data_IF_241685054844
#
_entry.id   IF_241685054844
#
_cell.length_a   1.000
_cell.length_b   1.000
_cell.length_c   1.000
_cell.angle_alpha   90.00
_cell.angle_beta   90.00
_cell.angle_gamma   90.00
#
_symmetry.space_group_name_H-M   'P 1'
#
loop_
_entity.id
_entity.type
_entity.pdbx_description
1 polymer ?
#
# COMPACT_ATOMS: atom_id res chain seq x y z
N UNK A 1 21.76 25.23 -9.84
CA UNK A 1 21.60 25.06 -8.71
C UNK A 1 21.96 23.48 -9.32
N UNK A 2 23.19 23.46 -7.96
CA UNK A 2 24.32 22.07 -7.35
C UNK A 2 22.88 20.90 -7.57
N UNK A 3 23.52 19.91 -8.36
CA UNK A 3 22.57 18.52 -7.98
C UNK A 3 23.36 17.91 -7.30
N UNK A 4 22.90 17.44 -6.01
CA UNK A 4 23.92 16.61 -4.84
C UNK A 4 24.26 15.31 -5.44
N UNK A 5 25.18 14.65 -5.41
CA UNK A 5 25.98 14.22 -5.88
C UNK A 5 25.20 12.23 -5.76
N UNK A 6 24.97 11.92 -6.51
CA UNK A 6 24.11 10.98 -6.60
C UNK A 6 25.29 9.62 -6.19
N UNK A 7 26.64 10.01 -5.36
CA UNK A 7 27.31 9.01 -5.33
C UNK A 7 27.82 8.57 -4.33
N UNK A 8 27.09 8.45 -2.83
CA UNK A 8 27.30 7.98 -1.26
C UNK A 8 26.12 7.30 -0.56
N UNK A 9 25.15 6.71 -1.39
CA UNK A 9 24.17 5.21 -0.90
C UNK A 9 24.78 3.95 -1.70
N UNK A 10 25.58 4.20 -2.63
CA UNK A 10 26.13 2.95 -3.31
C UNK A 10 25.73 1.81 -2.71
N UNK A 11 25.98 1.10 -1.65
CA UNK A 11 26.14 -0.64 -0.52
C UNK A 11 25.80 -0.51 0.49
N UNK A 12 24.34 0.10 0.37
CA UNK A 12 23.66 -0.43 1.71
C UNK A 12 23.65 -2.11 0.89
N UNK A 13 23.72 -3.03 1.87
CA UNK A 13 23.50 -4.30 1.72
C UNK A 13 22.53 -4.62 2.31
N UNK A 14 20.99 -5.09 1.26
CA UNK A 14 19.73 -5.04 2.21
C UNK A 14 19.78 -6.70 2.35
N UNK A 15 19.34 -7.16 3.79
CA UNK A 15 19.07 -8.32 4.56
C UNK A 15 18.16 -8.88 3.67
N UNK A 16 17.55 -9.78 4.24
CA UNK A 16 15.81 -10.25 4.12
C UNK A 16 15.28 -9.91 5.51
N UNK A 17 15.46 -9.23 6.29
CA UNK A 17 15.17 -8.48 7.30
C UNK A 17 14.67 -7.41 6.61
N UNK A 18 15.08 -6.51 5.39
CA UNK A 18 15.06 -5.63 4.92
C UNK A 18 13.50 -5.48 3.77
N UNK A 19 13.78 -7.19 3.12
CA UNK A 19 12.89 -7.45 1.98
C UNK A 19 11.37 -7.54 3.25
N UNK A 20 11.42 -8.23 4.59
CA UNK A 20 10.75 -8.26 5.14
C UNK A 20 9.92 -7.32 5.43
N UNK A 21 10.83 -6.40 5.42
CA UNK A 21 9.72 -5.19 6.50
C UNK A 21 9.35 -3.90 5.43
N UNK A 22 9.68 -4.13 4.02
CA UNK A 22 9.01 -3.50 2.59
C UNK A 22 7.06 -3.96 2.66
N UNK A 23 7.35 -5.19 3.32
CA UNK A 23 6.21 -6.31 3.16
C UNK A 23 4.95 -5.89 3.98
N UNK A 24 5.77 -5.01 5.31
CA UNK A 24 4.77 -4.52 6.44
C UNK A 24 4.84 -3.18 6.54
N UNK A 25 4.25 -2.97 7.78
CA UNK A 25 4.66 -1.82 7.87
C UNK A 25 5.82 -0.97 8.52
N UNK A 26 6.32 -2.41 9.37
CA UNK A 26 7.99 -1.90 9.90
C UNK A 26 8.54 -1.37 8.95
N UNK A 27 9.10 -1.68 7.67
CA UNK A 27 9.63 -0.48 7.12
C UNK A 27 9.46 1.04 7.48
N UNK A 28 9.09 1.08 8.54
CA UNK A 28 9.15 2.59 9.06
C UNK A 28 9.92 2.69 10.47
N UNK A 29 9.93 1.35 11.09
CA UNK A 29 10.99 1.53 11.61
C UNK A 29 12.48 0.92 10.96
N UNK A 30 12.38 0.05 10.52
CA UNK A 30 13.68 -0.68 9.68
C UNK A 30 14.50 0.61 8.98
N UNK A 31 13.89 1.04 8.27
CA UNK A 31 14.54 2.10 7.41
C UNK A 31 14.59 3.59 8.31
N UNK A 32 14.03 3.88 9.37
CA UNK A 32 14.13 5.00 10.11
C UNK A 32 13.03 6.36 9.18
N UNK A 33 12.83 6.89 9.85
CA UNK A 33 11.46 8.66 9.71
C UNK A 33 12.13 9.21 8.27
N UNK A 34 12.75 8.85 7.51
CA UNK A 34 13.35 9.51 5.98
C UNK A 34 12.71 8.48 4.73
N UNK A 35 11.34 9.31 4.26
CA UNK A 35 10.62 8.88 3.42
C UNK A 35 11.91 8.91 2.06
N UNK A 36 13.02 9.49 1.95
CA UNK A 36 13.19 9.58 0.36
C UNK A 36 14.47 8.19 0.30
N UNK A 37 15.10 7.69 1.63
CA UNK A 37 15.61 6.60 2.30
C UNK A 37 14.61 4.96 1.85
N UNK A 38 13.61 4.86 2.60
CA UNK A 38 12.65 3.78 1.94
C UNK A 38 11.90 4.25 0.89
N UNK A 39 11.81 5.09 0.17
CA UNK A 39 11.24 5.05 -1.69
C UNK A 39 12.57 4.30 -1.98
N UNK A 40 14.04 4.80 -1.96
CA UNK A 40 15.27 4.35 -2.71
C UNK A 40 15.30 2.33 -1.88
N UNK A 41 14.76 2.05 -1.01
CA UNK A 41 15.08 0.87 -0.52
C UNK A 41 13.68 -0.09 -1.45
N UNK A 42 12.79 0.64 -2.04
CA UNK A 42 11.80 0.06 -2.40
C UNK A 42 12.45 0.42 -3.85
N UNK A 43 12.56 1.69 -4.71
CA UNK A 43 12.51 1.16 -5.95
C UNK A 43 14.10 0.14 -6.30
N UNK A 44 14.17 -0.59 -5.29
CA UNK A 44 16.13 -1.30 -5.12
C UNK A 44 15.23 -3.10 -5.30
N UNK A 45 14.61 -3.00 -3.95
CA UNK A 45 14.10 -4.53 -4.12
C UNK A 45 12.41 -4.51 -4.22
N UNK A 46 11.66 -3.89 -4.96
CA UNK A 46 10.32 -4.01 -5.31
C UNK A 46 10.21 -5.02 -6.10
N UNK A 47 11.01 -5.70 -7.01
CA UNK A 47 11.13 -6.60 -7.72
C UNK A 47 11.09 -7.99 -7.01
N UNK A 48 11.93 -8.19 -5.94
CA UNK A 48 12.37 -9.50 -5.43
C UNK A 48 10.69 -9.28 -4.01
N UNK A 49 10.51 -8.21 -3.65
CA UNK A 49 9.36 -8.01 -2.43
C UNK A 49 8.19 -8.34 -3.39
N UNK A 50 7.71 -7.60 -4.63
CA UNK A 50 6.43 -8.03 -5.35
C UNK A 50 6.06 -10.01 -5.60
N UNK A 51 8.08 -9.75 -6.19
CA UNK A 51 7.63 -11.35 -6.44
C UNK A 51 7.54 -12.71 -5.15
N UNK A 52 7.99 -12.45 -3.99
CA UNK A 52 7.86 -12.85 -2.53
C UNK A 52 6.78 -12.97 -2.26
N UNK A 53 5.77 -11.67 -2.25
CA UNK A 53 4.93 -11.47 -1.79
C UNK A 53 3.68 -11.88 -2.65
N UNK A 54 3.29 -11.28 -3.65
CA UNK A 54 2.81 -12.65 -4.73
C UNK A 54 2.80 -13.92 -4.75
N UNK A 55 3.66 -14.74 -4.36
CA UNK A 55 3.69 -16.37 -4.72
C UNK A 55 2.68 -16.79 -3.52
N UNK A 56 3.66 -15.58 -2.58
CA UNK A 56 2.44 -16.30 -0.52
C UNK A 56 1.05 -15.95 -0.58
N UNK A 57 0.95 -14.45 -0.98
CA UNK A 57 -0.59 -13.84 -1.05
C UNK A 57 -0.94 -13.29 -2.23
N UNK A 58 -1.48 -13.96 -3.32
CA UNK A 58 -2.01 -13.28 -4.60
C UNK A 58 -3.01 -12.51 -4.54
N UNK A 59 -3.53 -11.49 -5.58
CA UNK A 59 -4.34 -10.83 -5.43
C UNK A 59 -4.20 -9.44 -4.04
N UNK A 60 -2.98 -9.65 -3.88
CA UNK A 60 -2.61 -8.19 -2.43
C UNK A 60 -1.25 -7.44 -2.87
N UNK A 61 -1.24 -6.64 -2.43
CA UNK A 61 0.27 -5.92 -2.89
C UNK A 61 1.08 -5.66 -1.20
N UNK A 62 2.02 -5.22 -0.85
CA UNK A 62 2.81 -5.03 0.07
C UNK A 62 2.43 -3.81 0.54
N UNK A 63 2.79 -3.00 1.64
CA UNK A 63 2.51 -2.20 1.78
C UNK A 63 3.32 -0.98 1.09
N UNK A 64 4.69 -1.10 1.17
CA UNK A 64 5.40 -0.05 0.37
C UNK A 64 4.92 0.16 -1.19
N UNK A 65 4.38 -0.93 -1.86
CA UNK A 65 3.90 -0.91 -3.27
C UNK A 65 2.89 0.37 -3.19
N UNK A 66 1.65 0.41 -2.04
CA UNK A 66 0.43 1.46 -1.95
C UNK A 66 1.01 2.76 -1.36
N UNK A 67 2.06 2.65 -1.10
CA UNK A 67 2.55 3.82 -0.52
C UNK A 67 3.75 4.72 -1.86
N UNK A 68 3.94 3.81 -2.55
CA UNK A 68 5.29 4.07 -3.64
C UNK A 68 4.74 4.13 -4.85
N UNK A 69 4.30 2.88 -5.16
CA UNK A 69 3.88 2.36 -6.76
C UNK A 69 2.26 2.42 -7.18
N UNK A 70 1.77 3.05 -6.04
CA UNK A 70 -0.51 2.91 -6.48
C UNK A 70 0.00 4.17 -7.53
N UNK A 71 -0.83 3.86 -8.81
CA UNK A 71 -0.89 4.75 -10.06
C UNK A 71 -1.25 5.90 -9.51
N UNK A 72 -0.80 6.92 -9.91
CA UNK A 72 -1.39 8.03 -9.58
C UNK A 72 -3.26 8.29 -10.24
N UNK A 73 -4.08 8.97 -9.11
CA UNK A 73 -5.46 8.95 -9.36
C UNK A 73 -6.07 8.17 -8.78
N UNK A 74 -5.28 6.90 -8.46
CA UNK A 74 -6.33 5.46 -8.09
C UNK A 74 -6.46 5.30 -6.56
N UNK A 75 -7.64 4.72 -6.57
CA UNK A 75 -8.18 4.13 -5.19
C UNK A 75 -9.03 2.81 -5.27
N UNK A 76 -9.32 2.60 -3.85
CA UNK A 76 -10.11 1.80 -4.00
C UNK A 76 -11.87 2.42 -4.16
N UNK A 77 -12.52 1.66 -4.64
CA UNK A 77 -13.68 2.23 -5.09
C UNK A 77 -14.61 1.53 -4.08
N UNK A 78 -15.99 2.32 -3.74
CA UNK A 78 -16.78 1.51 -2.83
C UNK A 78 -17.58 0.51 -3.35
N UNK A 79 -18.29 -0.13 -3.12
CA UNK A 79 -18.84 -1.26 -3.64
C UNK A 79 -20.43 -1.14 -2.91
N UNK A 80 -20.74 -0.25 -2.22
CA UNK A 80 -22.35 0.40 -1.56
C UNK A 80 -23.14 1.45 -2.57
N UNK A 81 -21.93 2.00 -3.72
CA UNK A 81 -22.20 2.84 -4.76
C UNK A 81 -22.96 4.31 -4.04
N UNK A 82 -22.15 4.56 -2.33
CA UNK A 82 -21.93 5.51 -1.68
C UNK A 82 -21.00 6.36 -2.22
N UNK A 83 -21.00 8.20 -2.28
CA UNK A 83 -19.94 8.89 -2.57
C UNK A 83 -18.61 8.43 -1.79
N UNK A 84 -17.33 8.73 -2.30
CA UNK A 84 -16.09 8.55 -1.62
C UNK A 84 -16.07 9.98 -0.74
N UNK A 85 -15.75 9.79 0.24
CA UNK A 85 -15.25 10.72 1.21
C UNK A 85 -14.54 11.65 0.73
N UNK A 86 -13.46 12.17 -0.47
CA UNK A 86 -12.72 12.45 -0.90
C UNK A 86 -13.10 13.36 -1.99
N UNK A 87 -14.78 12.71 -2.35
CA UNK A 87 -15.28 13.22 -3.74
C UNK A 87 -16.33 14.93 -3.38
N UNK A 88 -16.31 14.30 -1.94
CA UNK A 88 -17.44 15.18 -1.22
C UNK A 88 -16.79 16.73 -0.92
N UNK A 89 -16.88 17.88 -1.42
CA UNK A 89 -16.21 19.04 -1.58
C UNK A 89 -16.07 19.78 -0.21
N UNK A 90 -17.04 19.28 0.26
CA UNK A 90 -17.14 20.26 1.92
C UNK A 90 -16.61 19.00 3.42
N UNK A 91 -16.08 18.09 3.09
CA UNK A 91 -15.65 16.87 4.00
C UNK A 91 -14.80 17.02 4.59
N UNK A 92 -14.41 17.83 5.82
CA UNK A 92 -13.69 18.02 6.60
C UNK A 92 -12.64 16.68 6.94
N UNK A 93 -12.80 15.54 6.37
CA UNK A 93 -11.63 14.13 6.27
C UNK A 93 -10.93 14.10 5.01
N UNK A 94 -11.47 15.42 3.79
CA UNK A 94 -10.60 15.37 2.63
C UNK A 94 -9.15 15.25 2.64
N UNK A 95 -8.26 15.54 3.97
CA UNK A 95 -6.96 15.73 4.31
C UNK A 95 -5.94 14.13 5.21
N UNK A 96 -7.21 13.38 5.06
CA UNK A 96 -6.52 11.92 5.60
C UNK A 96 -5.81 11.15 4.65
N UNK A 97 -5.22 10.65 5.58
CA UNK A 97 -4.14 9.68 4.37
C UNK A 97 -4.77 8.55 3.94
N UNK A 98 -4.40 7.50 3.04
CA UNK A 98 -4.77 6.36 2.07
C UNK A 98 -3.69 5.18 2.67
N UNK A 99 -4.27 4.24 3.01
CA UNK A 99 -3.80 2.79 3.36
C UNK A 99 -4.24 1.68 2.75
N UNK A 100 -3.56 1.33 1.97
CA UNK A 100 -4.07 -0.08 0.85
C UNK A 100 -5.15 0.66 -0.17
N UNK A 101 -5.39 1.67 -0.09
CA UNK A 101 -6.38 2.31 -1.06
C UNK A 101 -7.29 2.95 -0.44
N UNK A 102 -7.86 2.57 0.80
CA UNK A 102 -8.65 3.26 1.94
C UNK A 102 -8.63 4.00 2.58
N UNK A 103 -10.03 4.85 2.60
CA UNK A 103 -9.46 5.91 3.90
C UNK A 103 -9.20 5.96 5.05
N UNK A 104 -8.29 6.69 5.43
CA UNK A 104 -7.88 6.36 7.31
C UNK A 104 -8.46 7.51 7.66
N UNK A 105 -9.20 7.17 8.98
CA UNK A 105 -10.04 7.94 9.99
C UNK A 105 -8.63 8.58 11.11
N UNK A 106 -8.41 9.86 11.18
CA UNK A 106 -8.07 10.20 12.55
C UNK A 106 -8.49 10.42 13.43
N UNK A 107 -8.32 9.65 14.41
CA UNK A 107 -9.12 9.90 15.49
C UNK A 107 -8.50 11.41 16.52
N UNK A 108 -9.68 11.98 16.43
CA UNK A 108 -8.71 13.31 17.55
C UNK A 108 -9.86 13.23 18.84
N UNK A 109 -10.19 12.02 19.15
CA UNK A 109 -11.02 11.99 20.71
C UNK A 109 -9.92 11.26 21.74
N UNK A 110 -9.66 12.22 23.02
CA UNK A 110 -9.18 11.49 23.88
C UNK A 110 -7.38 11.10 23.69
N UNK A 111 -6.89 11.95 24.24
CA UNK A 111 -5.76 11.88 24.90
C UNK A 111 -5.15 10.99 24.95
N UNK A 112 -3.87 10.46 24.46
CA UNK A 112 -3.02 9.37 24.26
C UNK A 112 -3.44 8.13 23.60
N UNK A 113 -2.89 8.81 21.97
CA UNK A 113 -2.47 7.13 21.23
C UNK A 113 -2.53 7.93 19.39
N UNK A 114 -2.18 8.96 18.92
CA UNK A 114 -1.73 9.14 17.68
C UNK A 114 -2.36 7.78 16.52
N UNK A 115 -3.45 7.02 16.80
CA UNK A 115 -3.49 5.70 15.76
C UNK A 115 -4.61 6.07 14.86
N UNK A 116 -4.39 5.87 13.85
CA UNK A 116 -4.37 5.96 12.11
C UNK A 116 -5.47 4.49 12.63
N UNK A 117 -6.70 4.79 12.27
CA UNK A 117 -7.64 3.34 12.28
C UNK A 117 -8.21 3.57 10.73
N UNK A 118 -8.24 2.19 10.38
CA UNK A 118 -9.05 2.02 9.12
C UNK A 118 -10.52 2.21 9.60
N UNK A 119 -11.42 2.87 8.76
CA UNK A 119 -12.65 3.02 8.57
C UNK A 119 -13.23 1.29 9.21
N UNK A 120 -14.43 1.35 10.23
CA UNK A 120 -14.33 -0.13 10.86
C UNK A 120 -15.31 -0.24 10.23
N UNK A 121 -16.24 0.11 8.99
CA UNK A 121 -17.20 -0.87 7.59
C UNK A 121 -16.37 -0.80 6.69
N UNK A 122 -14.81 -0.45 6.19
CA UNK A 122 -13.69 -0.19 5.05
C UNK A 122 -13.76 -1.58 4.66
N UNK A 123 -13.63 -2.51 5.56
CA UNK A 123 -13.88 -3.75 4.51
C UNK A 123 -15.23 -4.13 4.08
N UNK A 124 -16.19 -3.89 4.98
CA UNK A 124 -17.57 -4.40 4.32
C UNK A 124 -18.28 -3.34 2.76
N UNK A 125 -17.90 -1.89 3.07
CA UNK A 125 -17.76 -0.83 2.11
C UNK A 125 -17.13 -0.72 0.99
N UNK A 126 -15.44 -1.41 0.95
CA UNK A 126 -14.83 -1.20 0.09
C UNK A 126 -14.45 -2.34 -0.84
N UNK A 127 -13.72 -1.89 -1.90
CA UNK A 127 -13.95 -3.38 -3.27
C UNK A 127 -12.76 -3.84 -2.60
N UNK A 128 -12.29 -5.53 -2.79
CA UNK A 128 -11.25 -5.69 -2.11
C UNK A 128 -9.56 -5.38 -2.85
N UNK A 129 -8.88 -5.97 -1.81
CA UNK A 129 -7.58 -5.46 -2.90
C UNK A 129 -7.38 -6.08 -3.88
N UNK A 130 -8.07 -7.57 -4.40
CA UNK A 130 -8.05 -8.29 -5.18
C UNK A 130 -8.76 -7.62 -6.49
N UNK A 131 -9.86 -7.27 -6.35
CA UNK A 131 -10.86 -6.79 -6.83
C UNK A 131 -10.02 -5.20 -7.93
N UNK A 132 -10.18 -4.51 -6.90
CA UNK A 132 -8.92 -3.46 -7.08
C UNK A 132 -7.74 -3.29 -8.15
N UNK A 133 -7.16 -4.53 -8.17
CA UNK A 133 -5.79 -4.80 -9.00
C UNK A 133 -6.43 -5.39 -9.64
N UNK A 134 -7.41 -6.30 -10.16
CA UNK A 134 -8.35 -6.82 -11.53
C UNK A 134 -8.66 -5.65 -11.98
N UNK A 135 -10.02 -4.49 -11.54
CA UNK A 135 -9.95 -3.32 -12.09
C UNK A 135 -9.45 -2.90 -13.09
N UNK A 136 -7.79 -2.64 -12.23
CA UNK A 136 -6.87 -1.53 -12.50
C UNK A 136 -5.95 -3.16 -13.95
N UNK A 137 -6.75 -3.96 -13.79
CA UNK A 137 -5.39 -4.83 -14.66
C UNK A 137 -3.79 -4.89 -14.38
N UNK A 138 -3.74 -4.85 -12.83
CA UNK A 138 -2.80 -5.11 -11.90
C UNK A 138 -2.13 -6.16 -12.10
N UNK A 139 -3.23 -7.39 -11.91
CA UNK A 139 -2.73 -8.40 -12.02
C UNK A 139 -2.05 -9.55 -12.76
N UNK A 140 -1.15 -9.85 -12.63
CA UNK A 140 0.09 -10.73 -13.48
C UNK A 140 -0.95 -12.44 -13.90
N UNK A 141 -0.78 -12.81 -15.54
CA UNK A 141 -1.55 -14.21 -15.76
C UNK A 141 -1.31 -15.25 -14.36
N UNK A 142 0.02 -15.21 -13.96
CA UNK A 142 0.02 -15.97 -12.86
C UNK A 142 -1.06 -15.93 -11.28
N UNK A 143 -0.89 -14.96 -11.18
CA UNK A 143 -1.51 -14.43 -10.03
C UNK A 143 -3.35 -14.62 -10.36
N UNK A 144 -3.71 -14.24 -11.73
CA UNK A 144 -5.43 -14.77 -11.94
C UNK A 144 -5.64 -16.19 -11.81
N UNK A 145 -4.26 -17.11 -12.39
CA UNK A 145 -4.60 -18.33 -12.21
C UNK A 145 -4.98 -18.98 -11.07
N UNK A 146 -4.29 -18.72 -10.10
CA UNK A 146 -4.08 -19.13 -8.82
C UNK A 146 -5.02 -18.76 -8.07
N UNK A 147 -5.77 -17.36 -8.12
CA UNK A 147 -7.04 -17.02 -7.65
C UNK A 147 -8.17 -17.72 -8.11
N UNK A 148 -8.54 -17.94 -9.01
CA UNK A 148 -9.03 -18.73 -10.05
C UNK A 148 -9.30 -20.19 -9.52
N UNK A 149 -7.55 -20.62 -9.50
CA UNK A 149 -8.02 -22.30 -8.43
C UNK A 149 -8.26 -22.06 -7.15
N UNK A 150 -8.09 -20.74 -6.53
CA UNK A 150 -8.55 -20.67 -5.02
C UNK A 150 -9.90 -20.89 -5.04
N UNK A 151 -10.77 -20.11 -5.92
CA UNK A 151 -12.44 -20.11 -5.72
C UNK A 151 -12.91 -21.47 -6.01
N UNK A 152 -12.69 -21.98 -6.43
CA UNK A 152 -12.81 -23.41 -7.21
C UNK A 152 -12.60 -24.66 -6.40
N UNK A 153 -11.83 -24.17 -5.28
CA UNK A 153 -11.57 -25.41 -4.15
C UNK A 153 -12.26 -24.51 -2.72
N UNK A 154 -12.78 -23.63 -2.66
CA UNK A 154 -13.61 -23.13 -1.53
C UNK A 154 -14.93 -22.88 -1.63
#
# INVERSE_FOLDING_TARGET
>A
MPRLKRKQLARRHYTSEHIAALRTLDFLNVFGGSDALRRQAWEHLRETVLSEHIAEKPGTRPEAWWRYSIPAGTRRERIDGGVHPYDEPNNPKRHCGFHYGLPYERHSEGFVGTGWKPHPDALAIYETQTDYLRRLNLLTAAEIQALESKELNS
#
